data_IF_923881145004
#
_entry.id   IF_923881145004
#
_cell.length_a   1.000
_cell.length_b   1.000
_cell.length_c   1.000
_cell.angle_alpha   90.00
_cell.angle_beta   90.00
_cell.angle_gamma   90.00
#
_symmetry.space_group_name_H-M   'P 1'
#
loop_
_entity.id
_entity.type
_entity.pdbx_description
1 polymer ?
#
# COMPACT_ATOMS: atom_id res chain seq x y z
N UNK A 1 37.82 -19.57 -15.10
CA UNK A 1 36.83 -18.29 -14.71
C UNK A 1 35.93 -18.60 -13.99
N UNK A 2 36.38 -18.77 -12.49
CA UNK A 2 34.81 -18.82 -11.50
C UNK A 2 33.38 -17.72 -11.45
N UNK A 3 32.68 -18.15 -11.83
CA UNK A 3 31.61 -17.03 -11.37
C UNK A 3 31.18 -17.36 -9.71
N UNK A 4 31.27 -17.23 -9.14
CA UNK A 4 31.06 -17.12 -7.88
C UNK A 4 29.47 -16.71 -7.96
N UNK A 5 28.14 -17.15 -7.58
CA UNK A 5 26.59 -16.60 -7.25
C UNK A 5 27.20 -16.61 -5.85
N UNK A 6 26.93 -15.12 -5.19
CA UNK A 6 26.63 -14.54 -3.75
C UNK A 6 25.32 -14.86 -3.65
N UNK A 7 25.39 -16.16 -2.80
CA UNK A 7 24.30 -16.77 -1.82
C UNK A 7 23.47 -15.59 -1.20
N UNK A 8 22.87 -14.36 -0.88
CA UNK A 8 22.59 -13.54 0.26
C UNK A 8 21.15 -14.38 1.21
N UNK A 9 21.95 -14.67 2.67
CA UNK A 9 20.74 -15.07 3.06
C UNK A 9 19.58 -14.18 3.75
N UNK A 10 18.84 -14.64 3.04
CA UNK A 10 17.67 -13.72 3.55
C UNK A 10 16.89 -13.76 4.75
N UNK A 11 17.17 -13.09 5.58
CA UNK A 11 16.51 -13.19 7.31
C UNK A 11 16.39 -11.13 7.41
N UNK A 12 14.85 -11.19 7.31
CA UNK A 12 14.04 -9.82 7.74
C UNK A 12 13.98 -9.10 6.77
N UNK A 13 13.10 -9.45 5.58
CA UNK A 13 12.53 -8.76 4.72
C UNK A 13 11.38 -8.25 5.04
N UNK A 14 10.49 -7.88 6.22
CA UNK A 14 8.86 -8.16 6.96
C UNK A 14 8.22 -6.80 6.36
N UNK A 15 8.60 -5.87 6.04
CA UNK A 15 7.66 -4.38 5.77
C UNK A 15 7.35 -3.74 4.73
N UNK A 16 8.01 -3.55 3.37
CA UNK A 16 7.98 -2.88 2.47
C UNK A 16 7.65 -3.20 1.04
N UNK A 17 8.23 -4.08 0.38
CA UNK A 17 8.65 -5.14 -0.48
C UNK A 17 7.32 -4.38 -1.59
N UNK A 18 5.79 -4.80 -1.59
CA UNK A 18 4.61 -4.70 -2.21
C UNK A 18 5.01 -2.93 -2.79
N UNK A 19 5.04 -1.95 -1.98
CA UNK A 19 5.30 -0.81 -2.04
C UNK A 19 6.10 -0.54 -3.27
N UNK A 20 7.37 -0.60 -3.11
CA UNK A 20 8.22 -0.68 -4.28
C UNK A 20 8.27 -1.30 -5.36
N UNK A 21 7.50 -2.55 -5.46
CA UNK A 21 6.94 -3.35 -6.71
C UNK A 21 6.18 -2.62 -7.52
N UNK A 22 5.05 -2.03 -6.70
CA UNK A 22 4.00 -1.12 -7.32
C UNK A 22 4.72 0.18 -8.16
N UNK A 23 5.64 0.85 -7.49
CA UNK A 23 6.21 1.69 -7.96
C UNK A 23 6.91 1.54 -9.23
N UNK A 24 7.43 1.07 -9.30
CA UNK A 24 9.01 0.43 -10.44
C UNK A 24 7.35 0.00 -11.59
N UNK A 25 6.21 -0.39 -11.21
CA UNK A 25 5.16 -1.37 -12.00
C UNK A 25 4.39 -0.05 -12.60
N UNK A 26 4.40 1.41 -12.11
CA UNK A 26 3.64 2.30 -12.37
C UNK A 26 4.32 2.93 -13.21
N UNK A 27 5.74 2.87 -13.10
CA UNK A 27 6.50 3.69 -13.88
C UNK A 27 7.41 3.33 -14.89
N UNK A 28 6.67 1.83 -15.58
CA UNK A 28 7.25 0.74 -16.72
C UNK A 28 5.61 0.93 -16.88
N UNK A 29 4.72 1.23 -16.79
CA UNK A 29 3.33 1.67 -17.56
C UNK A 29 3.37 2.74 -18.18
N UNK A 30 4.05 4.05 -17.68
CA UNK A 30 4.05 5.63 -18.42
C UNK A 30 5.46 5.17 -19.17
N UNK A 31 5.91 4.43 -19.77
CA UNK A 31 6.65 4.48 -21.06
C UNK A 31 7.95 4.34 -21.15
N UNK A 32 9.01 4.10 -19.70
CA UNK A 32 10.00 3.96 -19.31
C UNK A 32 10.39 2.59 -19.74
N UNK A 33 11.07 1.61 -20.06
CA UNK A 33 11.07 0.15 -20.36
C UNK A 33 12.72 0.26 -19.66
N UNK A 34 12.27 -0.34 -18.51
CA UNK A 34 14.05 -1.18 -18.01
C UNK A 34 13.79 -2.53 -17.43
N UNK A 35 14.28 -3.30 -18.22
CA UNK A 35 14.04 -4.73 -17.07
C UNK A 35 14.15 -4.73 -16.21
N UNK A 36 13.35 -5.59 -15.26
CA UNK A 36 14.37 -6.87 -13.88
C UNK A 36 13.15 -7.49 -13.48
N UNK A 37 13.17 -8.69 -13.85
CA UNK A 37 12.09 -9.84 -12.80
C UNK A 37 12.71 -9.32 -10.92
N UNK A 38 11.29 -8.96 -10.71
CA UNK A 38 11.85 -9.47 -8.65
C UNK A 38 10.51 -10.03 -8.68
N UNK A 39 10.82 -10.74 -7.39
CA UNK A 39 9.75 -12.02 -7.50
C UNK A 39 9.19 -11.40 -6.15
N UNK A 40 7.94 -11.22 -5.62
CA UNK A 40 7.19 -10.36 -4.68
C UNK A 40 6.61 -11.99 -3.55
N UNK A 41 7.47 -11.96 -2.53
CA UNK A 41 7.03 -13.05 -1.35
C UNK A 41 6.38 -12.04 -0.62
N UNK A 42 4.59 -12.44 -0.37
CA UNK A 42 3.61 -11.99 0.30
C UNK A 42 4.06 -11.98 1.42
N UNK A 43 3.99 -11.16 2.86
CA UNK A 43 4.05 -10.63 3.73
C UNK A 43 2.61 -9.86 4.72
N UNK A 44 2.55 -10.82 5.20
CA UNK A 44 0.90 -10.79 6.43
C UNK A 44 1.09 -9.61 6.96
N UNK A 45 0.55 -8.15 7.09
CA UNK A 45 -0.24 -7.45 8.14
C UNK A 45 -0.94 -6.40 7.37
N UNK A 46 -2.29 -7.32 7.18
CA UNK A 46 -3.45 -6.57 6.08
C UNK A 46 -3.91 -4.88 6.03
N UNK A 47 -3.70 -4.54 7.52
CA UNK A 47 -3.91 -3.08 7.70
C UNK A 47 -2.40 -2.57 6.73
N UNK A 48 -1.43 -2.78 6.68
CA UNK A 48 0.01 -2.37 6.30
C UNK A 48 -0.24 -1.88 5.00
N UNK A 49 -0.61 -3.25 4.03
CA UNK A 49 -1.35 -3.14 2.75
C UNK A 49 -1.99 -2.31 2.33
N UNK A 50 -3.42 -1.92 3.61
CA UNK A 50 -3.93 -0.50 2.88
C UNK A 50 -3.47 0.32 2.97
N UNK A 51 -2.71 0.88 4.24
CA UNK A 51 -1.86 2.26 3.77
C UNK A 51 -1.44 2.40 2.56
N UNK A 52 -0.40 1.11 2.01
CA UNK A 52 0.45 1.54 0.79
C UNK A 52 -0.40 1.50 -0.38
N UNK A 53 -1.76 0.81 -0.84
CA UNK A 53 -2.51 0.44 -1.30
C UNK A 53 -3.34 1.70 -1.61
N UNK A 54 -3.62 2.56 -0.72
CA UNK A 54 -4.16 3.89 -0.74
C UNK A 54 -3.18 4.68 -1.16
N UNK A 55 -2.19 4.96 -0.73
CA UNK A 55 -0.58 5.97 -1.22
C UNK A 55 -0.52 6.02 -2.45
N UNK A 56 -0.54 4.38 -3.27
CA UNK A 56 -0.12 3.99 -4.61
C UNK A 56 -1.52 4.16 -5.54
N UNK A 57 -2.53 4.30 -4.91
CA UNK A 57 -3.93 3.86 -5.77
C UNK A 57 -3.88 2.67 -6.25
N UNK A 58 -3.83 1.79 -5.62
CA UNK A 58 -3.45 0.29 -6.51
C UNK A 58 -4.58 -0.71 -5.63
N UNK A 59 -5.49 -1.16 -6.35
CA UNK A 59 -6.39 -2.50 -5.85
C UNK A 59 -5.45 -3.31 -5.65
N UNK A 60 -6.13 -4.21 -4.44
CA UNK A 60 -5.88 -5.97 -4.11
C UNK A 60 -5.79 -6.58 -4.85
N UNK A 61 -4.57 -7.53 -5.15
CA UNK A 61 -4.72 -9.02 -6.19
C UNK A 61 -5.66 -9.36 -6.32
N UNK A 62 -6.70 -9.29 -5.23
CA UNK A 62 -7.81 -10.58 -5.40
C UNK A 62 -8.89 -9.36 -6.64
N UNK A 63 -8.67 -8.28 -6.99
CA UNK A 63 -9.33 -7.39 -8.13
C UNK A 63 -9.36 -8.03 -9.07
N UNK A 64 -7.74 -8.27 -9.27
CA UNK A 64 -7.32 -8.54 -10.69
C UNK A 64 -7.49 -9.85 -10.89
N UNK A 65 -7.69 -10.66 -9.58
CA UNK A 65 -7.86 -12.46 -9.75
C UNK A 65 -9.29 -12.17 -10.34
N UNK A 66 -10.30 -11.54 -9.93
CA UNK A 66 -12.29 -11.66 -9.95
C UNK A 66 -11.95 -11.09 -11.60
N UNK A 67 -11.57 -9.60 -12.28
CA UNK A 67 -11.56 -9.46 -13.18
C UNK A 67 -11.10 -10.23 -14.23
N UNK A 68 -9.74 -11.14 -14.02
CA UNK A 68 -9.77 -12.29 -14.58
C UNK A 68 -10.40 -13.41 -15.14
N UNK A 69 -11.18 -13.62 -13.81
CA UNK A 69 -12.77 -14.42 -14.01
C UNK A 69 -12.97 -14.07 -14.98
N UNK A 70 -13.90 -12.99 -14.52
CA UNK A 70 -14.83 -12.72 -15.15
C UNK A 70 -14.86 -11.91 -17.31
N UNK A 71 -13.56 -12.17 -17.01
CA UNK A 71 -12.71 -12.16 -18.67
C UNK A 71 -12.69 -13.48 -19.16
N UNK A 72 -12.57 -14.19 -18.37
CA UNK A 72 -13.15 -15.42 -18.80
C UNK A 72 -13.89 -16.51 -18.70
N UNK A 73 -14.81 -16.05 -17.75
CA UNK A 73 -16.10 -15.88 -17.91
C UNK A 73 -16.90 -15.36 -18.94
N UNK A 74 -17.01 -14.07 -19.40
CA UNK A 74 -17.56 -13.55 -20.68
C UNK A 74 -17.27 -14.57 -21.96
N UNK A 75 -15.97 -14.93 -22.04
CA UNK A 75 -15.40 -15.41 -23.04
C UNK A 75 -15.69 -16.91 -23.14
N UNK A 76 -16.33 -17.62 -22.50
CA UNK A 76 -17.14 -19.21 -22.39
C UNK A 76 -18.49 -19.39 -22.32
N UNK A 77 -19.11 -17.73 -22.11
CA UNK A 77 -20.41 -17.84 -21.82
C UNK A 77 -21.29 -17.79 -23.13
N UNK A 78 -19.94 -17.39 -24.38
CA UNK A 78 -20.68 -17.58 -26.11
C UNK A 78 -20.22 -18.49 -26.81
N UNK A 79 -19.08 -19.42 -26.00
CA UNK A 79 -19.16 -20.91 -26.82
C UNK A 79 -20.32 -21.39 -27.23
N UNK A 80 -20.32 -21.89 -28.53
CA UNK A 80 -20.95 -22.94 -28.26
C UNK A 80 -20.84 -24.59 -27.42
N UNK A 81 -22.64 -24.75 -27.29
CA UNK A 81 -22.53 -25.69 -25.61
C UNK A 81 -21.78 -26.55 -26.48
N UNK A 82 -21.50 -27.28 -27.03
CA UNK A 82 -20.61 -28.52 -27.85
C UNK A 82 -18.93 -28.51 -26.97
N UNK A 83 -18.43 -27.32 -26.76
CA UNK A 83 -17.30 -27.26 -26.38
C UNK A 83 -17.39 -27.62 -24.52
N UNK A 84 -16.02 -27.91 -24.70
CA UNK A 84 -15.72 -28.29 -23.01
C UNK A 84 -15.75 -27.64 -21.99
N UNK A 85 -15.29 -26.51 -22.52
CA UNK A 85 -15.31 -25.54 -21.18
C UNK A 85 -16.66 -24.65 -21.12
N UNK A 86 -17.49 -24.67 -21.99
CA UNK A 86 -18.97 -24.50 -21.76
C UNK A 86 -19.95 -25.22 -20.94
N UNK A 87 -19.45 -26.63 -21.25
CA UNK A 87 -19.88 -28.17 -20.61
C UNK A 87 -19.36 -27.86 -19.40
N UNK A 88 -18.50 -27.39 -18.61
CA UNK A 88 -17.69 -27.67 -17.76
C UNK A 88 -18.43 -26.37 -16.83
N UNK A 89 -18.86 -25.22 -17.30
CA UNK A 89 -18.81 -24.02 -16.96
C UNK A 89 -20.18 -24.06 -16.62
N UNK A 90 -21.48 -25.03 -17.46
CA UNK A 90 -22.64 -25.22 -17.10
C UNK A 90 -22.91 -26.11 -15.92
N UNK A 91 -22.02 -27.07 -15.56
CA UNK A 91 -21.92 -28.23 -14.56
C UNK A 91 -21.63 -27.30 -12.77
N UNK A 92 -20.17 -26.29 -13.09
CA UNK A 92 -19.81 -25.39 -12.42
C UNK A 92 -21.33 -24.53 -11.27
N UNK A 93 -21.63 -24.19 -12.32
CA UNK A 93 -22.88 -23.17 -11.90
C UNK A 93 -24.06 -24.13 -11.67
N UNK A 94 -24.61 -25.21 -12.22
CA UNK A 94 -25.12 -26.11 -11.64
C UNK A 94 -24.76 -26.51 -10.12
N UNK A 95 -23.52 -27.07 -9.93
CA UNK A 95 -22.97 -27.49 -8.76
C UNK A 95 -23.36 -26.20 -7.91
N UNK A 96 -23.11 -24.82 -8.08
CA UNK A 96 -22.80 -23.92 -7.37
C UNK A 96 -24.30 -23.70 -6.36
N UNK A 97 -25.04 -23.88 -7.02
CA UNK A 97 -26.41 -23.97 -6.84
C UNK A 97 -27.15 -24.81 -5.41
N UNK A 98 -26.15 -25.58 -5.49
CA UNK A 98 -26.50 -27.31 -5.00
C UNK A 98 -26.54 -26.68 -3.39
N UNK A 99 -27.39 -27.30 -2.43
CA UNK A 99 -27.18 -27.27 -1.47
C UNK A 99 -25.78 -28.12 -0.47
N UNK A 100 -25.30 -28.36 -1.33
CA UNK A 100 -23.91 -29.57 -0.71
C UNK A 100 -22.81 -29.07 -1.46
N UNK A 101 -22.48 -27.59 -2.44
CA UNK A 101 -21.54 -26.52 -2.07
C UNK A 101 -20.96 -26.24 -1.34
N UNK A 102 -19.77 -26.85 -1.91
CA UNK A 102 -18.31 -26.60 -1.16
C UNK A 102 -17.53 -25.28 -1.33
N UNK A 103 -17.77 -24.05 -1.03
CA UNK A 103 -16.91 -22.89 -1.09
C UNK A 103 -15.95 -23.07 -1.44
N UNK A 104 -14.86 -23.91 -1.19
CA UNK A 104 -13.46 -23.94 -1.80
C UNK A 104 -13.20 -24.46 -2.57
N UNK A 105 -14.44 -25.28 -3.19
CA UNK A 105 -14.02 -26.38 -4.42
C UNK A 105 -14.84 -26.02 -5.68
N UNK A 106 -15.60 -25.23 -5.29
CA UNK A 106 -16.56 -24.29 -6.44
C UNK A 106 -16.18 -23.26 -6.72
N UNK A 107 -14.62 -22.56 -7.69
CA UNK A 107 -14.99 -21.41 -7.99
C UNK A 107 -16.05 -20.34 -8.40
N UNK A 108 -16.90 -21.03 -9.06
CA UNK A 108 -17.57 -19.88 -9.64
C UNK A 108 -18.91 -19.30 -8.23
N UNK A 109 -18.62 -20.41 -6.89
CA UNK A 109 -19.39 -19.92 -5.90
C UNK A 109 -18.29 -18.95 -5.85
N UNK A 110 -17.30 -19.21 -5.31
CA UNK A 110 -16.03 -18.26 -4.51
C UNK A 110 -16.11 -16.70 -5.38
N UNK A 111 -16.29 -16.96 -6.51
CA UNK A 111 -16.56 -15.57 -7.29
C UNK A 111 -17.79 -14.82 -7.22
N UNK A 112 -19.03 -15.31 -7.19
CA UNK A 112 -19.83 -15.00 -6.33
C UNK A 112 -20.20 -14.32 -4.64
N UNK A 113 -19.69 -15.39 -4.48
CA UNK A 113 -19.38 -14.87 -3.19
C UNK A 113 -17.90 -13.39 -2.79
N UNK A 114 -17.52 -13.06 -3.81
CA UNK A 114 -16.85 -12.18 -3.85
C UNK A 114 -17.20 -10.62 -4.18
N UNK A 115 -18.29 -10.57 -5.57
CA UNK A 115 -19.10 -10.13 -5.56
C UNK A 115 -20.30 -9.20 -4.92
N UNK A 116 -20.66 -10.63 -4.29
CA UNK A 116 -22.26 -10.25 -3.45
C UNK A 116 -22.32 -8.72 -2.27
N UNK A 117 -20.71 -8.39 -1.88
CA UNK A 117 -20.61 -7.34 -0.85
C UNK A 117 -20.63 -6.30 -1.94
N UNK A 118 -20.43 -5.94 -2.58
CA UNK A 118 -19.98 -5.41 -4.03
C UNK A 118 -21.64 -5.08 -4.30
N UNK A 119 -22.39 -5.51 -3.76
CA UNK A 119 -24.24 -5.17 -4.87
C UNK A 119 -24.33 -5.74 -5.92
N UNK A 120 -22.78 -6.79 -6.68
CA UNK A 120 -23.10 -7.34 -7.70
C UNK A 120 -23.35 -9.39 -7.76
N UNK A 121 -24.87 -8.75 -7.93
CA UNK A 121 -25.48 -10.38 -8.48
C UNK A 121 -25.77 -10.78 -9.45
N UNK A 122 -25.28 -10.12 -10.62
CA UNK A 122 -25.43 -10.56 -12.14
C UNK A 122 -24.68 -12.50 -12.20
N UNK A 123 -24.08 -12.52 -11.37
CA UNK A 123 -23.74 -14.23 -11.64
C UNK A 123 -25.00 -15.12 -11.29
N UNK A 124 -25.44 -14.64 -10.43
CA UNK A 124 -26.57 -15.85 -10.22
C UNK A 124 -27.81 -16.28 -11.77
N UNK A 125 -27.77 -14.76 -12.24
CA UNK A 125 -28.52 -14.86 -13.40
C UNK A 125 -27.74 -14.87 -14.53
N UNK A 126 -26.41 -15.29 -14.55
CA UNK A 126 -25.42 -15.83 -16.02
C UNK A 126 -26.48 -16.95 -16.75
N UNK A 127 -26.83 -16.66 -17.98
CA UNK A 127 -27.48 -17.67 -18.33
C UNK A 127 -26.51 -18.04 -19.80
N UNK A 128 -25.98 -19.13 -20.10
CA UNK A 128 -26.01 -19.77 -21.48
C UNK A 128 -26.21 -18.44 -22.48
N UNK A 129 -25.12 -18.10 -23.35
CA UNK A 129 -25.39 -17.44 -24.60
C UNK A 129 -25.97 -15.80 -24.48
N UNK A 130 -25.80 -15.51 -23.29
CA UNK A 130 -25.87 -13.90 -23.11
C UNK A 130 -24.88 -13.09 -22.71
N UNK A 131 -24.95 -11.96 -24.18
CA UNK A 131 -24.09 -11.09 -23.56
C UNK A 131 -23.38 -10.31 -22.55
N UNK A 132 -22.82 -10.76 -21.77
CA UNK A 132 -22.04 -10.45 -20.30
C UNK A 132 -21.41 -8.97 -19.90
N UNK A 133 -20.81 -8.05 -21.01
CA UNK A 133 -20.01 -7.10 -21.33
C UNK A 133 -20.59 -6.19 -20.13
N UNK A 134 -22.01 -5.75 -20.44
CA UNK A 134 -22.85 -4.44 -19.74
C UNK A 134 -22.73 -4.62 -18.15
N UNK A 135 -22.84 -5.90 -17.74
CA UNK A 135 -22.99 -6.35 -16.69
C UNK A 135 -21.53 -6.36 -15.90
N UNK A 136 -20.55 -6.97 -16.38
CA UNK A 136 -19.09 -7.15 -15.94
C UNK A 136 -18.51 -5.97 -15.41
N UNK A 137 -18.88 -4.72 -17.39
CA UNK A 137 -18.49 -3.18 -16.64
C UNK A 137 -19.10 -2.53 -15.25
N UNK A 138 -20.23 -3.03 -14.69
CA UNK A 138 -20.97 -2.24 -13.88
C UNK A 138 -20.57 -3.49 -12.44
N UNK A 139 -20.19 -4.28 -12.65
CA UNK A 139 -19.58 -5.15 -11.71
C UNK A 139 -18.32 -4.67 -11.09
N UNK A 140 -17.58 -4.58 -12.09
CA UNK A 140 -15.91 -4.60 -11.79
C UNK A 140 -15.99 -3.00 -11.18
N UNK A 141 -16.81 -1.58 -12.27
CA UNK A 141 -16.68 -0.50 -11.66
C UNK A 141 -17.00 -0.14 -10.12
N UNK A 142 -18.33 -1.68 -9.30
CA UNK A 142 -19.02 -1.17 -7.92
C UNK A 142 -17.58 -2.21 -7.19
N UNK A 143 -17.23 -2.95 -8.09
CA UNK A 143 -15.91 -3.44 -7.12
C UNK A 143 -14.85 -3.06 -6.88
N UNK A 144 -14.28 -2.01 -7.41
CA UNK A 144 -13.58 -1.14 -7.68
C UNK A 144 -14.14 -0.31 -6.15
N UNK A 145 -14.53 0.48 -6.91
CA UNK A 145 -15.06 1.34 -5.63
C UNK A 145 -15.38 0.48 -4.53
N UNK A 146 -16.13 -0.75 -4.38
CA UNK A 146 -16.06 -1.40 -2.80
C UNK A 146 -14.77 -1.78 -2.35
N UNK A 147 -13.78 -2.08 -2.74
CA UNK A 147 -12.52 -2.20 -2.39
C UNK A 147 -11.83 -1.12 -1.74
N UNK A 148 -11.72 -0.02 -3.13
CA UNK A 148 -10.90 1.09 -2.29
C UNK A 148 -11.79 1.85 -1.05
N UNK A 149 -13.13 1.23 -0.93
CA UNK A 149 -13.84 2.42 0.46
C UNK A 149 -12.88 1.44 1.57
N UNK A 150 -12.85 0.05 1.17
CA UNK A 150 -12.52 -1.19 2.11
C UNK A 150 -11.63 -0.80 2.94
N UNK A 151 -10.50 -0.55 1.87
CA UNK A 151 -8.96 0.46 2.30
C UNK A 151 -9.10 1.51 2.97
N UNK A 152 -9.50 2.61 2.53
CA UNK A 152 -9.97 3.86 3.48
C UNK A 152 -10.11 3.04 4.85
N UNK A 153 -11.26 2.14 5.27
CA UNK A 153 -11.97 2.29 6.11
C UNK A 153 -11.33 1.27 7.13
N UNK A 154 -10.65 0.58 6.78
CA UNK A 154 -9.37 -0.24 7.24
C UNK A 154 -8.53 0.93 7.59
N UNK A 155 -8.19 1.71 7.18
CA UNK A 155 -7.11 2.81 7.82
C UNK A 155 -7.37 3.40 8.77
N UNK A 156 -9.06 4.44 8.56
CA UNK A 156 -9.70 5.10 9.45
C UNK A 156 -9.50 4.29 10.48
N UNK A 157 -10.28 3.26 10.71
CA UNK A 157 -10.02 2.50 11.86
C UNK A 157 -9.37 2.22 12.56
N UNK A 158 -7.84 2.22 11.99
CA UNK A 158 -6.76 1.44 12.40
C UNK A 158 -5.97 2.86 13.65
N UNK A 159 -5.21 1.81 14.42
CA UNK A 159 -4.47 2.98 15.15
C UNK A 159 -2.91 3.08 14.91
N UNK A 160 -3.18 2.31 13.87
CA UNK A 160 -1.36 1.74 13.36
C UNK A 160 -0.58 3.69 13.09
N UNK A 161 -0.85 4.35 11.96
CA UNK A 161 -0.47 5.66 11.69
C UNK A 161 -1.57 6.33 12.23
N UNK A 162 -1.26 7.20 13.31
CA UNK A 162 -2.54 8.54 13.95
C UNK A 162 -2.32 9.22 12.91
N UNK A 163 -1.13 9.85 11.95
CA UNK A 163 -1.17 11.14 11.41
C UNK A 163 -1.87 11.08 10.37
N UNK A 164 -1.97 9.42 9.44
CA UNK A 164 -2.03 9.40 7.89
C UNK A 164 -3.75 9.41 8.05
N UNK A 165 -4.62 9.03 8.39
CA UNK A 165 -6.13 10.13 8.22
C UNK A 165 -6.09 11.42 8.00
N UNK A 166 -5.08 12.24 8.67
CA UNK A 166 -4.81 13.40 8.47
C UNK A 166 -4.16 14.18 7.28
N UNK A 167 -3.20 13.30 6.82
CA UNK A 167 -2.48 13.63 5.52
C UNK A 167 -3.11 13.15 4.23
N UNK A 168 -3.58 11.92 4.44
CA UNK A 168 -4.48 11.32 3.29
C UNK A 168 -5.51 12.62 2.36
N UNK A 169 -4.66 12.81 1.23
CA UNK A 169 -5.52 13.34 0.20
C UNK A 169 -7.35 13.21 0.09
N UNK A 170 -7.77 11.94 0.67
CA UNK A 170 -9.07 11.82 0.14
C UNK A 170 -9.21 10.95 -1.26
N UNK A 171 -8.33 11.20 -2.07
CA UNK A 171 -7.73 9.98 -3.15
C UNK A 171 -7.98 8.70 -2.82
N UNK A 172 -9.49 7.82 -3.33
CA UNK A 172 -9.57 6.49 -3.17
C UNK A 172 -8.72 5.81 -4.46
N UNK A 173 -8.91 6.33 -5.76
CA UNK A 173 -8.33 5.29 -6.91
C UNK A 173 -7.85 7.02 -7.76
N UNK A 174 -5.86 5.81 -7.58
CA UNK A 174 -5.03 6.71 -7.91
C UNK A 174 -3.85 7.19 -6.64
N UNK A 175 -2.75 7.78 -7.37
CA UNK A 175 -1.45 7.66 -6.76
C UNK A 175 -1.39 9.12 -5.95
N UNK A 176 -1.19 9.08 -4.49
CA UNK A 176 -0.83 10.42 -3.55
C UNK A 176 -0.21 11.55 -4.72
N UNK A 177 -0.55 12.63 -4.97
CA UNK A 177 0.22 13.54 -5.64
C UNK A 177 1.50 13.56 -5.91
N UNK A 178 1.98 13.84 -4.53
CA UNK A 178 3.12 13.37 -4.81
C UNK A 178 4.43 12.16 -5.19
N UNK A 179 3.69 11.64 -5.44
CA UNK A 179 4.40 9.93 -6.22
C UNK A 179 4.06 10.19 -7.84
N UNK A 180 3.00 11.23 -8.08
CA UNK A 180 3.03 11.43 -9.63
C UNK A 180 4.25 12.42 -10.10
N UNK A 181 4.57 13.35 -8.80
CA UNK A 181 5.52 14.37 -9.17
C UNK A 181 6.79 13.99 -10.01
N UNK A 182 7.62 14.94 -10.79
CA UNK A 182 8.83 14.01 -11.22
C UNK A 182 9.91 14.61 -9.89
N UNK A 183 9.32 13.69 -9.10
CA UNK A 183 10.79 14.05 -7.86
C UNK A 183 11.61 12.99 -8.04
N UNK A 184 12.81 13.16 -7.22
CA UNK A 184 13.71 11.98 -7.25
C UNK A 184 13.62 10.98 -5.99
N UNK A 185 13.91 9.79 -6.58
CA UNK A 185 12.79 8.79 -5.80
C UNK A 185 13.18 8.85 -4.33
N UNK A 186 14.34 9.45 -3.46
CA UNK A 186 14.60 8.98 -2.00
C UNK A 186 13.59 10.56 -1.63
N UNK A 187 13.25 11.40 -2.01
CA UNK A 187 11.94 12.45 -1.79
C UNK A 187 10.91 11.70 -1.30
N UNK A 188 10.40 11.56 -2.70
CA UNK A 188 8.91 10.39 -2.93
C UNK A 188 9.10 9.30 -1.69
N UNK A 189 10.10 8.30 -1.91
CA UNK A 189 10.20 7.33 -0.53
C UNK A 189 9.87 7.89 0.42
N UNK A 190 10.69 9.02 1.08
CA UNK A 190 10.81 9.45 2.61
C UNK A 190 10.15 9.73 2.61
N UNK A 191 8.71 10.61 2.28
CA UNK A 191 7.60 10.98 2.24
C UNK A 191 6.38 9.72 2.41
N UNK A 192 6.51 9.21 1.86
CA UNK A 192 5.53 7.71 1.94
C UNK A 192 6.12 7.04 3.20
N UNK A 193 7.75 6.50 3.36
CA UNK A 193 7.84 5.47 4.51
C UNK A 193 7.34 6.67 5.59
N UNK A 194 7.46 7.86 6.10
CA UNK A 194 7.09 9.16 7.42
C UNK A 194 5.60 8.63 7.12
N UNK A 195 4.38 8.83 6.25
CA UNK A 195 2.93 8.97 6.25
C UNK A 195 3.04 7.79 6.66
N UNK A 196 3.18 6.72 6.26
CA UNK A 196 2.63 5.28 6.47
C UNK A 196 3.25 4.53 7.57
N UNK A 197 4.80 5.20 8.57
CA UNK A 197 4.56 4.75 9.50
C UNK A 197 3.72 4.71 10.32
N UNK A 198 4.15 3.64 10.95
CA UNK A 198 3.16 3.01 12.28
C UNK A 198 4.26 2.97 13.61
N UNK A 199 3.56 2.73 14.53
CA UNK A 199 3.80 2.55 15.80
C UNK A 199 4.90 1.75 16.71
N UNK A 200 5.45 1.18 15.82
CA UNK A 200 6.45 -0.26 16.01
C UNK A 200 7.70 0.04 15.06
N UNK A 201 7.82 -0.01 14.26
CA UNK A 201 8.91 0.04 13.32
C UNK A 201 9.04 0.72 11.84
N UNK A 202 9.87 1.22 11.55
CA UNK A 202 9.86 1.87 10.05
C UNK A 202 11.62 1.49 9.33
N UNK A 203 11.60 1.84 8.07
CA UNK A 203 13.31 2.10 7.04
C UNK A 203 12.53 3.44 7.03
N UNK A 204 13.66 4.36 6.78
CA UNK A 204 13.57 5.98 6.44
C UNK A 204 15.05 5.60 5.33
N UNK A 205 14.55 6.26 4.49
CA UNK A 205 15.74 6.59 3.63
C UNK A 205 16.92 4.84 3.20
N UNK A 206 16.25 4.01 3.56
CA UNK A 206 17.66 2.71 3.46
C UNK A 206 18.06 2.19 4.84
N UNK A 207 18.22 3.37 5.41
CA UNK A 207 18.91 2.71 7.26
C UNK A 207 17.23 2.37 8.05
N UNK A 208 17.42 1.59 8.88
CA UNK A 208 16.21 1.00 9.39
C UNK A 208 16.68 1.75 10.66
N UNK A 209 15.60 2.88 10.69
CA UNK A 209 14.99 3.54 11.94
C UNK A 209 13.92 2.80 12.71
N UNK A 210 14.03 2.34 14.15
CA UNK A 210 13.03 1.60 15.18
C UNK A 210 12.89 3.29 15.95
N UNK A 211 11.45 3.33 15.53
CA UNK A 211 10.58 4.50 16.65
C UNK A 211 9.94 3.53 16.87
N UNK A 212 9.34 3.45 18.23
CA UNK A 212 8.75 2.66 19.20
C UNK A 212 7.98 3.41 19.61
N UNK A 213 6.52 4.02 19.70
CA UNK A 213 5.73 4.87 20.43
C UNK A 213 5.36 4.21 21.45
N UNK A 214 5.61 3.25 22.13
CA UNK A 214 5.58 2.31 23.62
C UNK A 214 7.14 2.47 23.86
N UNK A 215 7.90 2.90 23.63
CA UNK A 215 8.91 2.61 24.21
C UNK A 215 9.52 4.26 24.19
N UNK A 216 10.63 4.69 25.66
CA UNK A 216 11.10 5.84 25.57
C UNK A 216 12.22 6.00 24.85
N UNK A 217 12.12 7.70 24.09
CA UNK A 217 13.65 7.83 23.48
C UNK A 217 14.76 7.71 23.95
N UNK A 218 15.70 6.76 23.23
CA UNK A 218 16.98 5.92 23.72
C UNK A 218 17.79 6.93 24.07
N UNK A 219 17.56 8.33 22.83
CA UNK A 219 19.18 9.32 22.94
C UNK A 219 18.95 10.31 24.17
N UNK A 220 17.49 10.81 23.88
CA UNK A 220 17.59 12.31 24.40
C UNK A 220 17.54 12.32 26.18
N UNK A 221 17.51 10.91 27.14
CA UNK A 221 16.94 10.87 28.37
C UNK A 221 15.78 11.80 29.08
N UNK A 222 15.03 12.61 28.39
CA UNK A 222 13.88 13.03 28.77
C UNK A 222 12.59 12.66 28.91
N UNK A 223 12.84 10.98 29.28
CA UNK A 223 11.30 10.58 29.71
C UNK A 223 10.32 10.40 28.13
N UNK A 224 10.44 11.33 27.17
CA UNK A 224 9.50 11.01 26.01
C UNK A 224 9.25 9.73 25.44
N UNK A 225 8.30 9.91 24.65
CA UNK A 225 8.20 8.56 23.72
C UNK A 225 8.89 8.19 22.74
N UNK A 226 9.64 7.36 22.41
CA UNK A 226 10.13 7.29 20.93
C UNK A 226 9.25 7.31 19.87
N UNK A 227 8.76 8.27 19.45
CA UNK A 227 7.29 8.38 18.02
C UNK A 227 7.95 9.44 17.28
N UNK A 228 7.43 9.68 16.01
CA UNK A 228 7.52 10.36 14.83
C UNK A 228 7.32 11.95 15.62
N UNK A 229 6.62 12.36 16.20
CA UNK A 229 6.70 13.59 16.46
C UNK A 229 7.43 14.07 17.49
N UNK A 230 8.00 13.29 18.49
CA UNK A 230 9.35 13.19 19.12
C UNK A 230 10.79 13.56 18.35
N UNK A 231 10.47 12.60 17.74
CA UNK A 231 12.09 12.44 16.86
C UNK A 231 12.23 13.90 15.69
N UNK A 232 11.18 14.23 14.87
CA UNK A 232 10.82 15.21 14.33
C UNK A 232 10.89 16.71 15.31
N UNK A 233 10.19 16.58 15.76
CA UNK A 233 9.85 18.32 16.18
C UNK A 233 10.62 18.63 17.82
N UNK A 234 10.97 17.62 18.36
CA UNK A 234 11.06 17.87 20.21
C UNK A 234 12.80 17.30 20.56
N UNK A 235 12.83 16.21 19.92
CA UNK A 235 14.33 15.37 20.22
C UNK A 235 15.56 16.34 20.85
N UNK A 236 16.08 17.05 22.04
CA UNK A 236 17.13 17.54 22.18
C UNK A 236 18.57 17.09 21.89
N UNK A 237 18.50 15.98 21.27
CA UNK A 237 19.65 15.44 20.63
C UNK A 237 19.59 15.46 19.61
N UNK A 238 18.80 15.97 18.49
CA UNK A 238 18.12 16.16 17.38
C UNK A 238 18.25 17.62 16.96
N UNK A 239 18.83 18.56 18.22
CA UNK A 239 18.21 20.31 17.84
C UNK A 239 19.25 20.75 16.78
N UNK A 240 20.45 20.18 16.30
CA UNK A 240 21.25 21.02 15.35
C UNK A 240 21.03 20.88 14.29
N UNK A 241 20.28 19.02 13.90
CA UNK A 241 19.67 18.60 12.53
C UNK A 241 18.03 19.69 12.21
N UNK A 242 17.26 19.71 12.99
CA UNK A 242 16.17 20.24 13.22
C UNK A 242 16.47 21.68 13.11
N UNK A 243 17.58 22.35 13.46
CA UNK A 243 17.67 24.34 13.25
C UNK A 243 17.89 24.00 11.45
N UNK A 244 19.02 23.29 11.16
CA UNK A 244 19.77 23.22 10.22
C UNK A 244 18.36 23.12 8.97
N UNK A 245 17.37 22.34 9.05
CA UNK A 245 16.80 21.51 7.93
C UNK A 245 15.33 21.83 8.05
N UNK A 246 14.77 21.70 8.94
CA UNK A 246 13.21 21.74 9.46
C UNK A 246 13.13 22.77 10.00
N UNK A 247 13.43 23.78 10.71
CA UNK A 247 13.31 25.19 11.43
C UNK A 247 12.78 26.29 10.39
N UNK A 248 13.45 26.30 9.42
CA UNK A 248 12.70 27.09 7.95
C UNK A 248 11.37 26.57 7.70
N UNK A 249 11.28 25.75 8.31
CA UNK A 249 9.69 25.14 7.55
C UNK A 249 8.48 24.89 8.71
N UNK A 250 8.96 25.56 9.68
CA UNK A 250 7.76 26.13 11.03
C UNK A 250 7.20 27.26 10.82
N UNK A 251 6.10 26.68 10.84
CA UNK A 251 5.05 28.15 11.06
C UNK A 251 4.98 28.35 12.89
N UNK A 252 4.58 29.85 13.22
CA UNK A 252 4.29 30.38 14.21
C UNK A 252 2.68 30.51 13.47
N UNK A 253 1.46 30.34 14.29
CA UNK A 253 1.05 29.87 15.77
C UNK A 253 1.03 28.32 15.93
N UNK A 254 1.38 27.20 14.94
CA UNK A 254 0.71 25.99 14.92
C UNK A 254 1.66 25.36 16.29
N UNK A 255 0.31 24.37 16.32
CA UNK A 255 0.76 23.06 17.66
C UNK A 255 1.60 22.21 16.91
N UNK A 256 2.68 21.31 17.73
CA UNK A 256 3.32 20.28 16.82
C UNK A 256 2.69 19.24 16.24
N UNK A 257 1.15 18.41 16.83
CA UNK A 257 1.22 17.59 15.95
C UNK A 257 0.19 18.33 14.67
N UNK A 258 -0.28 19.92 14.47
CA UNK A 258 -0.52 20.48 13.03
C UNK A 258 0.70 20.52 12.15
N UNK A 259 1.86 21.04 13.15
CA UNK A 259 3.05 21.06 12.38
C UNK A 259 3.60 19.86 11.70
N UNK A 260 3.61 18.81 12.11
CA UNK A 260 3.82 17.26 11.78
C UNK A 260 2.79 17.24 10.75
N UNK A 261 1.03 17.16 11.10
CA UNK A 261 0.75 17.05 9.48
C UNK A 261 1.25 17.95 8.52
N UNK A 262 1.27 19.00 8.51
CA UNK A 262 1.33 20.07 7.41
C UNK A 262 3.12 19.29 6.87
N UNK A 263 4.20 19.02 7.53
CA UNK A 263 4.88 18.62 6.69
C UNK A 263 5.26 17.38 6.11
N UNK A 264 4.03 16.29 6.33
CA UNK A 264 3.80 15.06 5.88
C UNK A 264 2.54 14.90 4.60
N UNK A 265 1.92 16.45 4.92
CA UNK A 265 0.96 16.58 3.70
C UNK A 265 1.51 17.18 2.43
N UNK A 266 2.84 17.87 2.77
CA UNK A 266 3.49 18.89 1.50
C UNK A 266 3.71 18.28 0.46
N UNK A 267 3.15 19.22 -0.68
CA UNK A 267 2.81 19.06 -2.26
C UNK A 267 4.46 19.93 -2.46
N UNK A 268 5.33 20.43 -1.64
CA UNK A 268 6.50 20.84 -1.70
C UNK A 268 7.69 20.11 -1.58
N UNK A 269 8.17 19.71 -3.04
CA UNK A 269 9.38 19.16 -3.46
C UNK A 269 10.48 19.74 -2.30
N UNK A 270 10.79 21.18 -1.95
CA UNK A 270 11.70 21.48 -1.04
C UNK A 270 11.28 21.24 0.61
N UNK A 271 10.42 21.07 0.53
CA UNK A 271 9.65 20.58 2.24
C UNK A 271 10.77 19.16 1.93
N UNK A 272 9.97 18.54 1.35
CA UNK A 272 10.75 16.88 1.05
C UNK A 272 11.75 16.61 1.43
N UNK A 273 12.76 17.48 0.40
CA UNK A 273 14.24 17.49 -0.22
C UNK A 273 14.92 17.79 1.41
N UNK A 274 14.29 19.03 2.32
CA UNK A 274 14.85 18.80 3.75
C UNK A 274 14.25 17.98 4.99
N UNK A 275 13.52 17.55 4.53
CA UNK A 275 12.67 16.07 5.27
C UNK A 275 13.83 14.93 4.95
N UNK A 276 14.23 15.10 4.13
CA UNK A 276 15.10 13.55 3.73
C UNK A 276 16.75 13.89 4.16
N UNK A 277 17.01 15.10 3.97
CA UNK A 277 18.53 15.60 4.91
C UNK A 277 18.24 15.50 6.04
N UNK A 278 17.36 15.93 6.68
CA UNK A 278 16.95 15.84 8.25
C UNK A 278 17.37 14.45 8.58
N UNK A 279 16.38 13.70 8.22
CA UNK A 279 16.57 11.88 8.39
C UNK A 279 17.73 11.16 8.16
N UNK A 280 19.11 12.03 7.05
CA UNK A 280 20.00 11.37 7.10
C UNK A 280 20.83 11.68 8.72
N UNK A 281 21.20 12.93 8.82
CA UNK A 281 21.82 13.46 10.05
C UNK A 281 21.09 12.72 10.93
N UNK A 282 19.63 12.70 11.41
CA UNK A 282 19.43 12.12 12.69
C UNK A 282 19.30 11.02 12.70
N UNK A 283 19.40 10.22 11.65
CA UNK A 283 19.70 8.87 11.98
C UNK A 283 21.41 8.65 12.37
N UNK A 284 22.27 9.52 11.50
CA UNK A 284 23.80 9.08 11.69
C UNK A 284 23.99 9.25 13.30
N UNK A 285 22.56 10.46 13.99
CA UNK A 285 23.17 10.73 15.46
C UNK A 285 22.58 9.91 16.21
N UNK A 286 21.09 9.39 15.77
CA UNK A 286 20.81 8.24 17.09
C UNK A 286 21.52 6.95 16.34
N UNK A 287 22.20 6.52 15.45
CA UNK A 287 22.86 5.17 16.02
C UNK A 287 24.29 5.72 16.39
N UNK A 288 24.98 6.82 16.10
CA UNK A 288 26.14 7.06 16.74
C UNK A 288 25.75 6.69 18.42
N UNK A 289 24.72 7.46 19.18
CA UNK A 289 24.07 7.22 20.76
C UNK A 289 23.53 5.59 21.33
N UNK A 290 23.13 4.95 20.14
CA UNK A 290 22.69 3.92 20.18
C UNK A 290 23.39 3.08 20.16
N UNK A 291 24.90 2.98 19.35
CA UNK A 291 25.79 1.66 19.21
C UNK A 291 27.10 1.88 20.26
N UNK A 292 26.95 2.48 21.41
CA UNK A 292 27.67 2.64 22.29
C UNK A 292 26.76 1.31 23.33
#
# INVERSE_FOLDING_TARGET
>A
MYRRSVVIKLNNARNCAEFWGAIRFFRSSTGEVQNKRTHFKILSHSQICSYVRLEAGILPLSYHTIKSSLHWLRKVVVMPPERYPRVCLERLIRLSRSPFCELKFNWMAQLRSKLTPSGSDFISGVVPGVNLNPDIAIAMSRLEAWMATCDLRSVMSSSFSVHYKHVHNGTLLGPQKYLVHNWPLHNSRTLAQLRVLGRNYGRIGGQLIRLSSTELCPICGCRAMDDLSHFLLECPMLVDPRLKFLRPLFESPLTGTAQLIRLLASEDRAVTNRLYFFLLEAVEVRDLITSV
#
